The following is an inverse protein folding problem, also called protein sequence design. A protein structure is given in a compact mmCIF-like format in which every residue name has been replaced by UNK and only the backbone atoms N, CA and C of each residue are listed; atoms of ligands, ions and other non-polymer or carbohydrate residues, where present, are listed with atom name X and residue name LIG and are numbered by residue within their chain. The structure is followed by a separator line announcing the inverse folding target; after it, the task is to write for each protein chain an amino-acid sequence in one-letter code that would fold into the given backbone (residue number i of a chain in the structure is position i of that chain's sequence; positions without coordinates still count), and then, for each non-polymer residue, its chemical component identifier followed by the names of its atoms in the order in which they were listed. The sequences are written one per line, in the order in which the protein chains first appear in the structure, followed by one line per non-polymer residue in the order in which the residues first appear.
data_IF_124018959610
#
_entry.id   IF_124018959610
#
_cell.length_a   1.000
_cell.length_b   1.000
_cell.length_c   1.000
_cell.angle_alpha   90.00
_cell.angle_beta   90.00
_cell.angle_gamma   90.00
#
_symmetry.space_group_name_H-M   'P 1'
#
loop_
_entity.id
_entity.type
_entity.pdbx_description
1 polymer ?
#
# COMPACT_ATOMS: atom_id res chain seq x y z
N UNK A 1 12.43 35.98 51.32
CA UNK A 1 12.15 34.71 50.90
C UNK A 1 11.79 34.79 48.94
N UNK A 2 12.43 34.52 48.00
CA UNK A 2 12.46 34.28 46.69
C UNK A 2 13.14 32.62 46.56
N UNK A 3 11.34 32.15 46.37
CA UNK A 3 11.05 30.62 46.26
C UNK A 3 12.33 30.45 44.68
N UNK A 4 13.24 29.18 44.81
CA UNK A 4 14.20 29.13 43.56
C UNK A 4 12.42 27.91 42.98
N UNK A 5 12.38 28.63 41.67
CA UNK A 5 11.87 27.67 40.54
C UNK A 5 12.46 26.39 40.70
N UNK A 6 11.86 25.42 40.64
CA UNK A 6 12.52 24.11 40.01
C UNK A 6 12.54 23.70 38.37
N UNK A 7 13.59 23.88 38.04
CA UNK A 7 13.61 23.42 36.29
C UNK A 7 12.40 22.69 36.20
N UNK A 8 11.98 22.52 34.92
CA UNK A 8 10.96 21.81 34.67
C UNK A 8 11.74 21.18 33.37
N UNK A 9 12.44 19.21 34.01
CA UNK A 9 13.08 18.72 32.96
C UNK A 9 11.87 17.96 32.49
N UNK A 10 12.21 18.58 30.58
CA UNK A 10 11.57 18.15 29.72
C UNK A 10 11.76 16.71 29.25
N UNK A 11 11.33 15.64 29.22
CA UNK A 11 11.16 14.22 29.30
C UNK A 11 11.71 14.01 27.54
N UNK A 12 13.16 14.04 27.70
CA UNK A 12 14.36 13.68 26.75
C UNK A 12 14.13 12.17 26.30
N UNK A 13 13.11 11.29 26.67
CA UNK A 13 12.57 10.02 26.13
C UNK A 13 12.20 10.27 24.42
N UNK A 14 13.11 9.06 23.53
CA UNK A 14 12.78 8.77 22.50
C UNK A 14 11.17 9.30 22.01
N UNK A 15 10.37 9.20 21.05
CA UNK A 15 9.19 9.54 20.99
C UNK A 15 8.63 7.93 20.81
N UNK A 16 7.79 7.70 21.51
CA UNK A 16 7.02 6.22 21.75
C UNK A 16 6.61 5.72 20.19
N UNK A 17 7.61 4.76 19.84
CA UNK A 17 7.10 4.65 18.07
C UNK A 17 6.21 3.29 18.54
N UNK A 18 4.79 3.69 18.47
CA UNK A 18 3.86 3.03 18.45
C UNK A 18 3.56 1.91 16.93
N UNK A 19 3.43 0.41 17.13
CA UNK A 19 3.38 -0.13 15.86
C UNK A 19 2.66 -0.07 15.24
N UNK A 20 2.60 -0.08 13.97
CA UNK A 20 1.94 0.17 12.53
C UNK A 20 1.23 -1.19 12.88
N UNK A 21 -0.29 -1.29 12.86
CA UNK A 21 -1.20 -2.15 12.88
C UNK A 21 -1.70 -2.46 11.91
N UNK A 22 -1.99 -3.67 10.90
CA UNK A 22 -2.80 -3.67 9.19
C UNK A 22 -3.86 -4.70 9.85
N UNK A 23 -4.99 -4.43 9.37
CA UNK A 23 -5.88 -5.72 9.46
C UNK A 23 -6.39 -5.50 7.57
N UNK A 24 -6.26 -6.43 6.77
CA UNK A 24 -7.05 -6.62 5.80
C UNK A 24 -7.92 -7.69 5.20
N UNK A 25 -8.80 -7.12 4.20
CA UNK A 25 -10.00 -8.31 3.90
C UNK A 25 -9.51 -8.38 2.60
N UNK A 26 -9.35 -9.83 2.02
CA UNK A 26 -9.05 -9.64 0.58
C UNK A 26 -10.38 -10.18 -0.69
N UNK A 27 -11.10 -9.42 -0.17
CA UNK A 27 -12.57 -9.57 -1.09
C UNK A 27 -12.55 -9.89 -2.41
N UNK A 28 -13.32 -10.45 -2.69
CA UNK A 28 -13.67 -10.59 -4.46
C UNK A 28 -13.47 -9.33 -5.59
N UNK A 29 -14.53 -8.84 -4.51
CA UNK A 29 -14.97 -7.30 -4.89
C UNK A 29 -13.88 -6.17 -4.60
N UNK A 30 -12.73 -6.86 -4.14
CA UNK A 30 -11.68 -5.73 -3.88
C UNK A 30 -10.99 -5.77 -2.49
N UNK A 31 -9.69 -5.09 -2.27
CA UNK A 31 -9.01 -5.21 -1.05
C UNK A 31 -9.15 -4.42 -0.02
N UNK A 32 -9.91 -4.16 1.34
CA UNK A 32 -10.05 -3.34 2.09
C UNK A 32 -9.42 -3.35 3.29
N UNK A 33 -8.17 -2.51 3.72
CA UNK A 33 -7.20 -2.41 4.93
C UNK A 33 -8.03 -1.67 5.83
N UNK A 34 -7.67 -1.73 7.15
CA UNK A 34 -7.91 -0.77 7.99
C UNK A 34 -5.90 -0.10 8.71
N UNK A 35 -5.91 0.81 8.68
CA UNK A 35 -4.33 0.99 8.87
C UNK A 35 -3.71 1.87 9.82
N UNK A 36 -3.27 1.64 10.73
CA UNK A 36 -3.35 2.51 12.32
C UNK A 36 -1.22 2.84 12.86
N UNK A 37 -1.24 3.78 13.17
CA UNK A 37 0.14 4.21 13.61
C UNK A 37 0.07 4.20 15.13
N UNK A 38 -0.96 4.10 15.97
CA UNK A 38 -1.64 4.11 17.38
C UNK A 38 -2.09 5.53 17.49
N UNK A 39 -2.45 6.36 16.37
CA UNK A 39 -3.04 7.82 16.28
C UNK A 39 -4.22 7.52 15.79
N UNK A 40 -3.89 7.50 14.68
CA UNK A 40 -5.20 7.61 13.48
C UNK A 40 -5.75 6.39 12.44
N UNK A 41 -6.33 5.75 12.58
CA UNK A 41 -7.03 4.41 12.01
C UNK A 41 -7.36 5.90 10.42
N UNK A 42 -6.95 5.02 9.45
CA UNK A 42 -7.01 4.94 8.13
C UNK A 42 -7.71 3.76 7.39
N UNK A 43 -9.17 3.96 6.28
CA UNK A 43 -9.25 3.24 5.40
C UNK A 43 -8.50 2.97 4.43
N UNK A 44 -7.77 2.24 3.62
CA UNK A 44 -7.65 1.87 2.50
C UNK A 44 -8.33 1.02 1.39
N UNK A 45 -8.62 1.54 0.25
CA UNK A 45 -9.35 0.24 -0.35
C UNK A 45 -8.46 0.31 -1.96
N UNK A 46 -8.50 -0.99 -2.30
CA UNK A 46 -7.90 -1.71 -3.82
C UNK A 46 -8.95 -2.31 -4.65
N UNK A 47 -8.91 -1.93 -5.91
CA UNK A 47 -9.76 -2.57 -6.57
C UNK A 47 -9.18 -3.66 -6.90
N UNK A 48 -10.22 -4.80 -7.56
CA UNK A 48 -9.86 -6.21 -7.46
C UNK A 48 -9.25 -7.01 -8.74
N UNK A 49 -8.39 -5.98 -9.49
CA UNK A 49 -7.94 -6.50 -10.75
C UNK A 49 -6.66 -6.90 -10.12
N UNK A 50 -5.65 -7.35 -11.34
CA UNK A 50 -4.32 -8.66 -11.06
C UNK A 50 -3.55 -8.79 -12.13
N UNK A 51 -2.61 -8.10 -13.05
CA UNK A 51 -2.64 -8.62 -14.18
C UNK A 51 -1.40 -9.36 -14.27
N UNK A 52 -0.93 -10.20 -14.67
CA UNK A 52 0.63 -10.35 -15.84
C UNK A 52 1.05 -9.81 -16.45
N UNK A 53 2.40 -8.87 -16.10
CA UNK A 53 2.87 -8.08 -16.69
C UNK A 53 4.56 -8.12 -16.70
N UNK A 54 5.15 -7.94 -18.16
CA UNK A 54 6.57 -8.31 -18.25
C UNK A 54 7.18 -7.24 -17.46
N UNK A 55 8.11 -7.60 -17.14
CA UNK A 55 9.53 -6.78 -16.06
C UNK A 55 9.66 -5.26 -16.93
N UNK A 56 9.96 -5.54 -17.90
CA UNK A 56 9.92 -4.28 -19.08
C UNK A 56 9.01 -3.45 -18.83
N UNK A 57 7.90 -3.75 -18.78
CA UNK A 57 6.49 -2.62 -18.86
C UNK A 57 6.53 -2.62 -17.12
N UNK A 58 6.52 -2.82 -16.20
CA UNK A 58 6.85 -2.51 -15.21
C UNK A 58 8.19 -0.85 -15.25
N UNK A 59 9.36 -1.66 -15.81
CA UNK A 59 10.23 -0.43 -15.80
C UNK A 59 9.87 0.88 -16.66
N UNK A 60 9.12 0.39 -17.89
CA UNK A 60 8.86 1.85 -18.44
C UNK A 60 7.94 2.44 -17.87
N UNK A 61 6.87 1.74 -16.70
CA UNK A 61 5.78 2.73 -16.32
C UNK A 61 6.28 3.41 -15.15
N UNK A 62 7.62 3.22 -14.70
CA UNK A 62 8.64 3.60 -13.41
C UNK A 62 9.47 5.14 -14.21
N UNK A 63 9.41 5.00 -15.82
CA UNK A 63 10.16 5.80 -15.52
C UNK A 63 9.82 6.83 -16.09
N UNK A 64 7.94 6.96 -17.26
CA UNK A 64 7.35 7.56 -17.55
C UNK A 64 6.82 8.44 -15.99
N UNK A 65 6.76 7.84 -14.63
CA UNK A 65 5.46 8.12 -13.67
C UNK A 65 6.62 8.56 -12.32
N UNK A 66 7.31 8.42 -12.02
CA UNK A 66 8.47 8.54 -11.03
C UNK A 66 8.69 10.06 -10.48
N UNK A 67 8.57 10.76 -11.75
CA UNK A 67 8.90 12.14 -11.27
C UNK A 67 7.45 12.88 -11.66
N UNK A 68 6.44 11.67 -12.10
CA UNK A 68 5.09 12.55 -12.21
C UNK A 68 4.26 12.72 -10.72
N UNK A 69 4.59 13.53 -10.24
CA UNK A 69 3.24 14.00 -8.58
C UNK A 69 2.13 13.81 -9.04
N UNK A 70 1.72 13.86 -9.95
CA UNK A 70 0.15 13.57 -10.64
C UNK A 70 -0.41 12.28 -10.14
N UNK A 71 0.21 10.87 -9.93
CA UNK A 71 -0.16 9.80 -10.13
C UNK A 71 -0.34 9.50 -8.59
N UNK A 72 -1.57 9.44 -7.89
CA UNK A 72 -1.86 9.14 -6.68
C UNK A 72 -0.85 7.79 -6.03
N UNK A 73 -0.76 7.53 -4.77
CA UNK A 73 -0.17 6.64 -4.66
C UNK A 73 -0.78 5.06 -4.76
N UNK A 74 -1.87 5.17 -4.70
CA UNK A 74 -2.97 3.86 -4.40
C UNK A 74 -3.11 3.51 -5.62
N UNK A 75 -2.41 4.28 -7.20
CA UNK A 75 -2.24 3.44 -8.32
C UNK A 75 -1.38 3.04 -9.09
N UNK A 76 -0.29 2.55 -7.88
CA UNK A 76 1.36 2.08 -7.86
C UNK A 76 1.44 0.79 -7.30
N UNK A 77 1.01 0.11 -7.26
CA UNK A 77 1.26 -1.07 -6.66
C UNK A 77 1.16 -2.30 -7.54
N UNK A 78 2.23 -3.01 -7.56
CA UNK A 78 2.90 -4.14 -7.83
C UNK A 78 3.96 -4.79 -6.96
N UNK A 79 4.44 -6.08 -7.66
CA UNK A 79 5.69 -6.72 -7.09
C UNK A 79 6.24 -7.86 -8.08
N UNK A 80 7.35 -7.45 -8.08
CA UNK A 80 8.02 -9.05 -9.35
C UNK A 80 8.84 -10.37 -8.69
N UNK A 81 8.39 -11.17 -9.12
CA UNK A 81 8.85 -12.29 -9.03
C UNK A 81 9.97 -13.12 -9.76
N UNK A 82 11.36 -12.51 -10.19
CA UNK A 82 12.13 -13.00 -11.23
C UNK A 82 11.89 -12.39 -12.54
N UNK A 83 11.54 -12.49 -13.35
CA UNK A 83 11.72 -11.97 -14.54
C UNK A 83 9.59 -11.23 -14.71
N UNK A 84 8.77 -12.05 -14.34
CA UNK A 84 7.57 -11.65 -14.28
C UNK A 84 6.94 -10.61 -13.14
N UNK A 85 6.26 -9.77 -13.55
CA UNK A 85 5.72 -9.10 -12.25
C UNK A 85 3.86 -9.42 -12.37
N UNK A 86 3.71 -9.13 -10.96
CA UNK A 86 2.37 -8.50 -10.83
C UNK A 86 1.66 -7.59 -10.67
N UNK A 87 1.22 -6.48 -11.60
CA UNK A 87 0.24 -5.42 -11.08
C UNK A 87 -1.08 -5.77 -10.59
N UNK A 88 -1.22 -5.15 -9.43
CA UNK A 88 -2.54 -5.16 -8.74
C UNK A 88 -3.58 -3.46 -8.16
N UNK A 89 -4.76 -3.83 -8.07
CA UNK A 89 -5.64 -2.73 -7.89
C UNK A 89 -5.46 -1.94 -9.41
N UNK A 90 -5.69 -0.44 -8.86
CA UNK A 90 -5.59 0.28 -9.82
C UNK A 90 -4.42 0.61 -10.52
N UNK A 91 -3.61 0.17 -10.64
CA UNK A 91 -2.47 0.18 -11.67
C UNK A 91 -2.55 -1.10 -12.68
N UNK A 92 -3.15 -2.71 -12.11
CA UNK A 92 -3.82 -3.04 -13.33
C UNK A 92 -5.06 -2.93 -13.71
N UNK A 93 -6.04 -2.29 -13.19
CA UNK A 93 -6.93 -1.88 -13.54
C UNK A 93 -6.82 -0.47 -15.37
N UNK A 94 -6.30 0.78 -14.48
CA UNK A 94 -6.04 1.51 -15.20
C UNK A 94 -5.06 1.81 -16.28
N UNK A 95 -4.00 1.40 -15.62
CA UNK A 95 -3.07 1.10 -17.01
C UNK A 95 -2.77 0.17 -17.96
N UNK A 96 -2.83 -1.45 -16.99
CA UNK A 96 -3.03 -2.51 -17.50
C UNK A 96 -4.29 -3.19 -18.23
N UNK A 97 -5.18 -2.59 -18.03
CA UNK A 97 -6.88 -2.83 -18.48
C UNK A 97 -7.22 -4.04 -17.98
N UNK A 98 -6.79 -4.78 -16.70
CA UNK A 98 -6.97 -6.16 -16.10
C UNK A 98 -8.27 -6.00 -15.99
N UNK A 99 -9.42 -7.33 -15.87
CA UNK A 99 -10.56 -7.29 -15.55
C UNK A 99 -10.92 -8.68 -14.51
N UNK A 100 -11.21 -8.11 -13.71
CA UNK A 100 -11.70 -9.43 -12.48
C UNK A 100 -12.14 -10.86 -13.31
N UNK A 101 -11.21 -11.62 -12.99
CA UNK A 101 -11.85 -12.99 -14.07
C UNK A 101 -12.31 -13.42 -13.01
N UNK A 102 -13.76 -14.60 -13.07
CA UNK A 102 -14.05 -15.53 -11.82
C UNK A 102 -12.94 -17.11 -11.98
N UNK A 103 -12.34 -16.88 -13.02
CA UNK A 103 -12.18 -18.78 -13.21
C UNK A 103 -10.18 -18.60 -12.45
N UNK A 104 -10.18 -17.74 -11.79
CA UNK A 104 -9.11 -17.29 -11.28
C UNK A 104 -9.71 -17.55 -9.44
N UNK A 105 -9.20 -18.69 -8.35
CA UNK A 105 -9.12 -19.01 -7.65
C UNK A 105 -9.02 -18.15 -6.63
N UNK A 106 -10.27 -17.56 -5.46
CA UNK A 106 -10.19 -16.23 -4.80
C UNK A 106 -8.86 -16.36 -3.93
N UNK A 107 -8.19 -17.48 -3.53
CA UNK A 107 -6.78 -16.80 -2.62
C UNK A 107 -5.70 -16.84 -3.49
N UNK A 108 -5.66 -17.06 -4.79
CA UNK A 108 -4.23 -16.70 -5.68
C UNK A 108 -4.61 -15.63 -5.83
N UNK A 109 -6.01 -14.95 -6.20
CA UNK A 109 -5.83 -13.27 -6.09
C UNK A 109 -5.72 -12.44 -4.99
N UNK A 110 -6.09 -13.51 -3.73
CA UNK A 110 -5.63 -12.66 -2.38
C UNK A 110 -4.27 -12.79 -2.14
N UNK A 111 -3.45 -13.72 -2.41
CA UNK A 111 -1.68 -13.81 -2.66
C UNK A 111 -1.20 -12.88 -3.29
N UNK A 112 -1.84 -12.51 -4.19
CA UNK A 112 -1.43 -11.14 -5.05
C UNK A 112 -1.17 -9.86 -4.73
N UNK A 113 -2.24 -9.68 -3.79
CA UNK A 113 -2.89 -8.62 -3.23
C UNK A 113 -2.11 -8.64 -1.90
N UNK A 114 -1.11 -9.33 -1.63
CA UNK A 114 -0.81 -9.23 -0.19
C UNK A 114 0.57 -9.22 -0.13
N UNK A 115 1.33 -9.30 -1.30
CA UNK A 115 3.17 -9.23 -1.58
C UNK A 115 3.10 -8.07 -2.15
#
# INVERSE_FOLDING_TARGET
MINAETPVQLDESPPERLPLSLVADFGASGTKALVTDGKIVKLLFMTPEVADVPKTSIKMFENDNFNSQSDPPENRAWFCLGQTCKAVGFLAEKRFRATTSLTIPKFELALSKTL
#
